data_IF_246388746876
#
_entry.id   IF_246388746876
#
_cell.length_a   1.000
_cell.length_b   1.000
_cell.length_c   1.000
_cell.angle_alpha   90.00
_cell.angle_beta   90.00
_cell.angle_gamma   90.00
#
_symmetry.space_group_name_H-M   'P 1'
#
loop_
_entity.id
_entity.type
_entity.pdbx_description
1 polymer ?
#
# COMPACT_ATOMS: atom_id res chain seq x y z
N UNK A 1 27.93 -4.49 15.01
CA UNK A 1 27.22 -3.37 14.17
C UNK A 1 25.78 -3.23 14.93
N UNK A 2 26.00 -1.64 14.69
CA UNK A 2 24.57 -1.01 15.76
C UNK A 2 23.42 -1.59 15.24
N UNK A 3 22.72 -2.36 15.51
CA UNK A 3 20.96 -2.76 15.66
C UNK A 3 20.56 -1.07 15.13
N UNK A 4 20.40 -0.85 14.30
CA UNK A 4 19.58 0.53 14.47
C UNK A 4 18.14 0.05 14.36
N UNK A 5 17.12 0.07 14.85
CA UNK A 5 16.18 -0.42 14.73
C UNK A 5 15.54 1.00 14.69
N UNK A 6 14.01 0.86 14.61
CA UNK A 6 13.05 2.84 13.46
C UNK A 6 12.31 2.32 13.74
N UNK A 7 11.17 3.59 14.32
CA UNK A 7 9.74 3.70 14.42
C UNK A 7 8.65 3.16 13.13
N UNK A 8 7.82 2.87 13.64
CA UNK A 8 6.79 2.66 12.05
C UNK A 8 6.36 3.91 11.65
N UNK A 9 6.79 4.37 9.99
CA UNK A 9 6.52 5.67 9.69
C UNK A 9 5.34 5.99 9.23
N UNK A 10 4.83 5.03 9.63
CA UNK A 10 3.01 5.32 9.67
C UNK A 10 1.89 5.62 11.10
N UNK A 11 2.37 4.68 11.69
CA UNK A 11 1.85 5.07 12.86
C UNK A 11 2.40 5.59 14.46
N UNK A 12 3.84 5.36 14.35
CA UNK A 12 4.87 5.36 15.71
C UNK A 12 4.61 5.04 16.91
N UNK A 13 3.91 3.78 16.38
CA UNK A 13 3.28 3.23 17.45
C UNK A 13 4.38 1.89 17.57
N UNK A 14 5.27 1.33 16.93
CA UNK A 14 6.17 0.29 16.66
C UNK A 14 7.19 0.32 16.54
N UNK A 15 8.31 -0.15 16.89
CA UNK A 15 9.35 -0.08 17.05
C UNK A 15 9.94 -1.45 16.42
N UNK A 16 10.60 -1.30 15.30
CA UNK A 16 11.10 -3.15 14.75
C UNK A 16 12.63 -2.40 14.81
N UNK A 17 13.67 -3.95 14.71
CA UNK A 17 14.40 -4.29 15.14
C UNK A 17 15.38 -4.30 13.87
N UNK A 18 15.34 -4.66 12.79
CA UNK A 18 15.79 -4.66 11.48
C UNK A 18 14.92 -4.50 10.19
N UNK A 19 15.51 -3.62 9.36
CA UNK A 19 15.06 -3.37 7.91
C UNK A 19 15.16 -4.37 7.06
N UNK A 20 15.62 -5.65 7.10
CA UNK A 20 15.64 -6.91 6.66
C UNK A 20 14.76 -7.98 6.77
N UNK A 21 13.69 -7.67 7.76
CA UNK A 21 12.61 -8.11 8.26
C UNK A 21 11.16 -7.96 7.04
N UNK A 22 10.75 -8.85 6.94
CA UNK A 22 8.81 -8.62 6.48
C UNK A 22 8.46 -8.67 7.28
N UNK A 23 8.56 -7.92 8.90
CA UNK A 23 7.48 -7.62 9.95
C UNK A 23 6.59 -6.52 9.39
N UNK A 24 5.70 -6.75 9.99
CA UNK A 24 3.91 -5.99 9.61
C UNK A 24 3.76 -5.96 11.23
N UNK A 25 3.85 -3.93 11.01
CA UNK A 25 3.69 -3.15 12.55
C UNK A 25 2.00 -3.67 12.93
N UNK A 26 1.84 -4.02 13.97
CA UNK A 26 0.91 -4.68 14.60
C UNK A 26 -0.38 -3.76 14.72
N UNK A 27 -0.37 -2.65 14.52
CA UNK A 27 -1.23 -1.61 14.65
C UNK A 27 -1.64 -0.66 13.38
N UNK A 28 -0.95 -0.78 12.31
CA UNK A 28 -1.63 -0.37 11.33
C UNK A 28 -1.27 -1.12 10.14
N UNK A 29 -0.43 -2.65 9.81
CA UNK A 29 -0.37 -3.39 9.18
C UNK A 29 0.38 -2.89 7.73
N UNK A 30 1.39 -1.70 8.08
CA UNK A 30 2.75 -1.33 7.27
C UNK A 30 3.74 -2.57 7.65
N UNK A 31 4.15 -2.96 6.41
CA UNK A 31 5.29 -4.21 6.54
C UNK A 31 6.66 -3.39 6.31
N UNK A 32 7.49 -3.95 6.65
CA UNK A 32 8.72 -3.47 6.56
C UNK A 32 9.43 -3.71 5.44
N UNK A 33 9.67 -2.26 4.68
CA UNK A 33 10.55 -1.99 3.26
C UNK A 33 11.44 -0.99 3.55
N UNK A 34 12.84 -1.52 3.16
CA UNK A 34 13.36 -0.31 3.34
C UNK A 34 13.57 0.82 2.16
N UNK A 35 13.23 -0.01 0.85
CA UNK A 35 13.28 1.49 0.07
C UNK A 35 12.35 2.48 0.21
N UNK A 36 10.84 1.81 0.76
CA UNK A 36 9.86 2.81 0.74
C UNK A 36 10.25 3.50 2.55
N UNK A 37 10.76 3.26 2.95
CA UNK A 37 11.47 3.22 4.11
C UNK A 37 12.43 4.93 4.02
N UNK A 38 13.28 4.48 2.22
CA UNK A 38 14.40 5.92 2.35
C UNK A 38 13.18 6.67 1.56
N UNK A 39 12.27 6.31 0.73
CA UNK A 39 11.93 7.17 -0.30
C UNK A 39 10.19 7.22 0.24
N UNK A 40 9.86 7.97 0.90
CA UNK A 40 7.86 7.89 1.02
C UNK A 40 7.34 8.01 0.03
N UNK A 41 7.64 8.26 -1.18
CA UNK A 41 6.66 8.00 -2.40
C UNK A 41 6.88 7.45 -3.25
N UNK A 42 7.77 6.15 -2.55
CA UNK A 42 7.95 4.91 -3.34
C UNK A 42 6.98 4.12 -3.53
N UNK A 43 6.05 3.92 -4.41
CA UNK A 43 4.57 3.37 -3.97
C UNK A 43 4.96 1.59 -4.25
N UNK A 44 6.33 1.15 -5.26
CA UNK A 44 6.80 0.08 -5.60
C UNK A 44 7.58 -0.98 -4.45
N UNK A 45 6.77 -1.53 -3.75
CA UNK A 45 7.07 -2.33 -2.51
C UNK A 45 6.32 -3.53 -1.92
N UNK A 46 7.05 -3.89 -0.62
CA UNK A 46 6.30 -5.10 -0.25
C UNK A 46 4.88 -4.72 -0.32
N UNK A 47 4.30 -3.00 0.48
CA UNK A 47 3.38 -2.26 0.75
C UNK A 47 2.76 -2.49 -0.70
N UNK A 48 1.61 -1.77 -0.65
CA UNK A 48 0.92 -1.82 -2.20
C UNK A 48 0.50 -0.20 -2.42
N UNK A 49 0.82 0.88 -1.37
CA UNK A 49 0.75 2.12 -1.34
C UNK A 49 2.31 2.47 -0.71
N UNK A 50 2.63 4.08 -1.42
CA UNK A 50 3.86 4.77 -0.70
C UNK A 50 3.60 4.93 0.68
N UNK A 51 4.55 4.92 1.70
CA UNK A 51 4.12 5.88 3.23
C UNK A 51 3.59 6.42 3.41
N UNK A 52 3.53 7.50 2.74
CA UNK A 52 2.86 8.60 2.68
C UNK A 52 1.27 8.29 2.27
N UNK A 53 1.00 7.97 0.91
CA UNK A 53 -0.46 7.23 1.09
C UNK A 53 -1.04 6.01 1.98
N UNK A 54 0.01 5.57 2.51
CA UNK A 54 -0.80 4.52 3.55
C UNK A 54 -0.50 5.59 4.78
N UNK A 55 -0.15 6.66 4.92
CA UNK A 55 -0.59 7.80 6.46
C UNK A 55 -1.93 8.21 6.19
N UNK A 56 -2.48 8.50 5.05
CA UNK A 56 -3.54 8.53 4.37
C UNK A 56 -4.36 7.86 4.22
N UNK A 57 -4.53 6.69 4.26
CA UNK A 57 -5.54 5.10 4.53
C UNK A 57 -5.08 5.11 5.89
N UNK A 58 -4.46 4.75 6.80
CA UNK A 58 -4.38 4.58 8.22
C UNK A 58 -5.39 6.27 8.84
N UNK A 59 -5.05 7.23 8.09
CA UNK A 59 -5.71 8.59 8.76
C UNK A 59 -7.18 8.30 8.68
N UNK A 60 -7.71 8.02 7.47
CA UNK A 60 -9.23 7.61 7.10
C UNK A 60 -9.91 6.58 8.07
N UNK A 61 -8.75 5.63 8.08
CA UNK A 61 -9.60 3.94 8.61
C UNK A 61 -9.36 4.66 10.42
N UNK A 62 -8.86 5.41 11.06
CA UNK A 62 -8.78 5.32 12.23
C UNK A 62 -9.86 6.85 12.48
N UNK A 63 -10.32 7.29 11.95
CA UNK A 63 -11.76 8.44 12.05
C UNK A 63 -13.03 7.63 11.97
N UNK A 64 -13.81 8.44 12.69
CA UNK A 64 -15.31 7.21 13.21
C UNK A 64 -15.99 7.96 12.13
N UNK A 65 -15.91 8.97 11.61
CA UNK A 65 -16.97 9.18 10.30
C UNK A 65 -16.55 8.32 8.94
N UNK A 66 -15.53 8.58 8.58
CA UNK A 66 -14.43 7.98 7.78
C UNK A 66 -14.54 6.39 6.87
N UNK A 67 -13.87 5.45 8.52
CA UNK A 67 -13.80 4.55 8.59
C UNK A 67 -14.42 3.53 8.00
N UNK A 68 -16.21 3.10 7.62
CA UNK A 68 -16.97 2.15 7.56
C UNK A 68 -16.34 2.63 5.56
N UNK A 69 -16.50 3.62 5.23
CA UNK A 69 -16.12 4.33 3.91
C UNK A 69 -14.82 3.97 3.38
N UNK A 70 -13.54 3.99 4.38
CA UNK A 70 -12.67 3.63 3.51
C UNK A 70 -12.31 1.85 3.99
N UNK A 71 -12.92 1.33 4.72
CA UNK A 71 -13.00 -0.14 4.47
C UNK A 71 -13.71 -0.53 3.63
N UNK A 72 -14.73 -0.42 3.04
CA UNK A 72 -15.42 -0.92 1.48
C UNK A 72 -13.94 0.01 0.93
N UNK A 73 -13.73 1.04 0.62
CA UNK A 73 -12.67 1.24 -0.32
C UNK A 73 -11.68 -0.13 -0.95
N UNK A 74 -10.87 0.25 0.75
CA UNK A 74 -9.37 -1.01 0.60
C UNK A 74 -9.98 -2.14 0.33
N UNK A 75 -10.98 -2.84 0.61
CA UNK A 75 -11.53 -3.92 0.00
C UNK A 75 -11.82 -4.27 -1.53
N UNK A 76 -12.31 -2.98 -2.14
CA UNK A 76 -12.38 -3.02 -3.48
C UNK A 76 -11.32 -2.86 -3.87
N UNK A 77 -10.16 -2.29 -3.40
CA UNK A 77 -9.04 -2.07 -4.29
C UNK A 77 -7.89 -3.55 -4.24
N UNK A 78 -7.97 -3.51 -2.86
CA UNK A 78 -7.34 -5.11 -2.97
C UNK A 78 -7.73 -6.13 -3.46
N UNK A 79 -9.18 -6.62 -3.54
CA UNK A 79 -9.87 -7.74 -4.71
C UNK A 79 -9.83 -6.90 -6.06
N UNK A 80 -9.49 -6.06 -6.50
CA UNK A 80 -9.20 -6.03 -7.94
C UNK A 80 -7.62 -5.55 -8.47
N UNK A 81 -6.86 -5.15 -7.49
CA UNK A 81 -5.20 -5.46 -7.49
C UNK A 81 -4.60 -6.89 -7.39
N UNK A 82 -5.53 -7.80 -6.91
CA UNK A 82 -5.52 -9.32 -6.66
C UNK A 82 -6.03 -9.97 -7.88
N UNK A 83 -7.07 -9.68 -8.56
CA UNK A 83 -7.62 -9.91 -9.73
C UNK A 83 -6.34 -9.54 -11.25
N UNK A 84 -6.00 -8.23 -10.83
CA UNK A 84 -4.73 -8.45 -11.93
C UNK A 84 -3.97 -8.76 -12.16
N UNK A 85 -3.47 -9.40 -10.43
CA UNK A 85 -1.90 -10.30 -10.31
C UNK A 85 -2.68 -11.51 -11.10
N UNK A 86 -3.80 -11.89 -11.01
CA UNK A 86 -4.26 -13.20 -11.45
C UNK A 86 -4.52 -13.37 -12.91
N UNK A 87 -5.02 -12.29 -13.62
CA UNK A 87 -5.06 -12.37 -14.79
C UNK A 87 -3.90 -12.11 -15.48
N UNK A 88 -2.55 -11.34 -14.81
CA UNK A 88 -0.98 -11.07 -15.39
C UNK A 88 -0.80 -12.77 -15.32
N UNK A 89 -0.97 -13.67 -14.18
CA UNK A 89 -0.03 -15.03 -13.87
C UNK A 89 -0.85 -16.15 -15.09
N UNK A 90 -1.96 -15.90 -15.47
CA UNK A 90 -2.55 -16.49 -16.95
C UNK A 90 -2.57 -15.82 -18.46
N UNK A 91 -2.17 -14.62 -18.46
CA UNK A 91 -1.34 -14.03 -19.58
C UNK A 91 0.21 -14.59 -19.63
N UNK A 92 0.83 -14.21 -18.93
CA UNK A 92 2.00 -15.25 -19.00
C UNK A 92 2.32 -16.08 -19.76
N UNK A 93 1.27 -17.25 -19.43
CA UNK A 93 0.85 -18.84 -20.10
C UNK A 93 0.22 -18.83 -21.89
N UNK A 94 -0.34 -17.55 -22.04
CA UNK A 94 -0.79 -17.85 -23.58
C UNK A 94 -0.14 -17.12 -25.15
N UNK A 95 0.81 -16.19 -24.34
CA UNK A 95 1.67 -15.77 -25.25
C UNK A 95 1.26 -14.47 -26.03
N UNK A 96 -0.25 -13.88 -25.78
CA UNK A 96 -0.69 -12.78 -26.25
C UNK A 96 -0.70 -12.01 -24.58
N UNK A 97 0.52 -11.56 -24.74
CA UNK A 97 0.44 -10.40 -23.08
C UNK A 97 0.37 -9.45 -23.69
N UNK A 98 -0.48 -8.56 -23.15
CA UNK A 98 0.21 -6.91 -22.93
C UNK A 98 1.39 -6.73 -22.89
N UNK A 99 2.01 -5.77 -22.76
CA UNK A 99 3.64 -5.89 -22.70
C UNK A 99 3.52 -5.41 -21.15
N UNK A 100 5.08 -5.51 -20.12
CA UNK A 100 5.04 -5.16 -18.78
C UNK A 100 4.90 -4.14 -18.68
N UNK A 101 4.86 -3.00 -19.80
CA UNK A 101 4.54 -1.50 -19.31
C UNK A 101 3.18 -1.13 -19.25
N UNK A 102 2.37 -1.96 -20.22
CA UNK A 102 0.98 -1.71 -19.85
C UNK A 102 0.48 -2.12 -19.06
N UNK A 103 0.87 -2.98 -18.11
CA UNK A 103 0.39 -3.87 -17.16
C UNK A 103 0.66 -2.59 -16.21
N UNK A 104 2.17 -2.13 -15.77
CA UNK A 104 2.61 -1.32 -14.90
C UNK A 104 1.67 0.01 -14.47
N UNK A 105 1.06 0.59 -16.02
CA UNK A 105 0.24 1.45 -15.86
C UNK A 105 -0.80 1.08 -15.41
N UNK A 106 -1.53 0.08 -15.64
CA UNK A 106 -3.05 -0.07 -15.19
C UNK A 106 -2.92 -0.25 -13.53
N UNK A 107 -1.96 -0.70 -12.98
CA UNK A 107 -1.44 -1.16 -11.59
C UNK A 107 -1.47 0.28 -10.97
N UNK A 108 -0.57 0.99 -11.38
CA UNK A 108 -0.89 2.40 -11.19
C UNK A 108 -2.01 3.40 -10.85
N UNK A 109 -2.44 3.26 -12.30
CA UNK A 109 -4.13 3.62 -12.58
C UNK A 109 -4.93 3.20 -11.15
N UNK A 110 -4.93 1.88 -10.92
CA UNK A 110 -5.60 1.46 -9.83
C UNK A 110 -5.56 2.09 -8.87
N UNK A 111 -4.13 2.08 -8.35
CA UNK A 111 -3.42 2.68 -6.96
C UNK A 111 -3.95 3.97 -6.72
N UNK A 112 -3.62 5.20 -7.86
CA UNK A 112 -3.87 6.47 -8.04
C UNK A 112 -5.74 6.71 -7.89
N UNK A 113 -6.68 5.88 -8.40
CA UNK A 113 -8.01 5.81 -7.97
C UNK A 113 -8.25 5.78 -6.88
N UNK A 114 -7.65 4.71 -6.03
CA UNK A 114 -8.12 4.20 -4.32
C UNK A 114 -7.33 5.61 -3.99
N UNK A 115 -5.88 5.96 -4.17
CA UNK A 115 -5.64 7.45 -3.33
C UNK A 115 -6.20 8.26 -3.29
N UNK A 116 -6.82 8.80 -4.92
CA UNK A 116 -7.19 10.14 -5.08
C UNK A 116 -9.11 9.68 -3.93
N UNK A 117 -9.73 8.72 -3.76
CA UNK A 117 -10.87 8.49 -2.88
C UNK A 117 -10.81 8.40 -1.52
N UNK A 118 -9.43 8.51 -0.92
CA UNK A 118 -8.79 8.44 0.38
C UNK A 118 -8.41 9.97 0.53
N UNK A 119 -8.15 10.10 -0.37
CA UNK A 119 -7.66 11.61 -0.28
C UNK A 119 -9.39 12.58 0.10
N UNK A 120 -10.06 12.19 -0.95
CA UNK A 120 -11.52 12.89 -0.98
C UNK A 120 -12.35 12.40 0.26
N UNK A 121 -11.94 11.40 1.02
CA UNK A 121 -12.38 10.80 2.62
C UNK A 121 -11.53 12.19 3.72
N UNK A 122 -10.04 11.85 3.26
CA UNK A 122 -9.76 12.82 4.45
C UNK A 122 -10.31 14.29 4.77
N UNK A 123 -10.97 14.53 3.70
CA UNK A 123 -11.36 15.83 3.95
C UNK A 123 -12.71 16.47 5.03
N UNK A 124 -13.31 14.91 5.29
CA UNK A 124 -14.19 14.53 6.48
C UNK A 124 -13.46 14.33 7.81
N UNK A 125 -12.57 14.01 7.56
CA UNK A 125 -11.93 13.66 8.97
C UNK A 125 -11.23 14.92 9.97
#
# INVERSE_FOLDING_TARGET
MREVGFECPICGKYYFQEFDSLEECPFCNWVVNIVQYDNYDFSEGSNALSVNEYRIEHTVLNNIITKEAAEILREEFRSKRNNMQKEFRVIKIEQTAPSCEEMCQQFVAVRLQYVEKLNQLQRHC
#
